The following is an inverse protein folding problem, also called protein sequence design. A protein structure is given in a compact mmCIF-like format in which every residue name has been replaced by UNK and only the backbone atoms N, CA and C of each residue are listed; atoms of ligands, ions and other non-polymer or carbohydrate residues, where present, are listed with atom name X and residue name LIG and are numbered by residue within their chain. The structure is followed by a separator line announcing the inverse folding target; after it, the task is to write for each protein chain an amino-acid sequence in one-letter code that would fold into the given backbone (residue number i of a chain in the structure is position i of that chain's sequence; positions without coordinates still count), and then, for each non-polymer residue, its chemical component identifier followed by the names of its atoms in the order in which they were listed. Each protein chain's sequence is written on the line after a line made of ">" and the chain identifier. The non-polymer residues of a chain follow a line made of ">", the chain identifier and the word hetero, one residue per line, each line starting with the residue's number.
data_IF_735021075141
#
_entry.id   IF_735021075141
#
_cell.length_a   1.000
_cell.length_b   1.000
_cell.length_c   1.000
_cell.angle_alpha   90.00
_cell.angle_beta   90.00
_cell.angle_gamma   90.00
#
_symmetry.space_group_name_H-M   'P 1'
#
loop_
_entity.id
_entity.type
_entity.pdbx_description
1 polymer ?
#
# COMPACT_ATOMS: atom_id res chain seq x y z
N UNK A 1 36.11 45.60 -21.20
CA UNK A 1 35.72 44.13 -20.33
C UNK A 1 34.35 43.57 -19.87
N UNK A 2 33.55 45.00 -20.33
CA UNK A 2 32.26 45.01 -19.57
C UNK A 2 31.22 43.71 -19.95
N UNK A 3 31.01 43.78 -21.57
CA UNK A 3 30.38 42.79 -22.13
C UNK A 3 30.27 41.37 -22.26
N UNK A 4 31.33 41.00 -21.47
CA UNK A 4 31.70 38.96 -21.70
C UNK A 4 31.52 38.62 -20.57
N UNK A 5 31.57 39.63 -18.99
CA UNK A 5 30.87 39.49 -17.86
C UNK A 5 29.42 39.93 -17.55
N UNK A 6 28.68 40.18 -18.37
CA UNK A 6 27.49 40.19 -18.60
C UNK A 6 26.71 39.01 -18.97
N UNK A 7 26.98 38.78 -20.29
CA UNK A 7 26.83 37.58 -20.90
C UNK A 7 27.12 35.67 -20.56
N UNK A 8 28.21 36.45 -19.40
CA UNK A 8 28.39 35.43 -18.01
C UNK A 8 27.66 35.10 -16.89
N UNK A 9 27.35 36.61 -16.90
CA UNK A 9 26.48 36.42 -15.76
C UNK A 9 24.70 36.04 -16.14
N UNK A 10 24.06 36.52 -16.80
CA UNK A 10 22.64 35.85 -17.86
C UNK A 10 23.29 34.45 -18.10
N UNK A 11 24.16 33.76 -18.45
CA UNK A 11 24.20 32.64 -18.70
C UNK A 11 24.07 32.16 -17.79
N UNK A 12 24.81 32.73 -16.39
CA UNK A 12 24.73 31.51 -15.02
C UNK A 12 23.13 31.55 -13.96
N UNK A 13 22.76 33.14 -14.79
CA UNK A 13 21.25 33.24 -13.89
C UNK A 13 20.47 32.39 -14.89
N UNK A 14 20.20 32.16 -15.85
CA UNK A 14 19.58 31.33 -16.64
C UNK A 14 19.59 30.40 -16.41
N UNK A 15 21.14 29.36 -16.02
CA UNK A 15 21.20 27.98 -15.85
C UNK A 15 20.64 27.35 -14.67
N UNK A 16 20.72 28.91 -13.34
CA UNK A 16 20.73 28.47 -12.19
C UNK A 16 18.98 28.75 -12.14
N UNK A 17 17.88 29.52 -12.62
CA UNK A 17 16.56 29.65 -12.84
C UNK A 17 16.02 28.39 -13.66
N UNK A 18 16.75 27.95 -14.46
CA UNK A 18 15.89 26.60 -14.60
C UNK A 18 16.14 25.14 -13.85
N UNK A 19 16.87 25.33 -12.82
CA UNK A 19 17.00 24.02 -11.58
C UNK A 19 16.49 24.34 -10.38
N UNK A 20 15.31 25.36 -10.34
CA UNK A 20 14.19 25.48 -9.25
C UNK A 20 13.36 26.09 -9.61
N UNK A 21 12.52 25.50 -10.18
CA UNK A 21 10.92 25.35 -10.48
C UNK A 21 10.65 24.20 -8.93
N UNK A 22 10.03 24.90 -8.32
CA UNK A 22 9.51 24.03 -7.36
C UNK A 22 8.13 22.97 -7.79
N UNK A 23 9.03 21.89 -7.85
CA UNK A 23 7.74 21.00 -7.92
C UNK A 23 7.22 20.81 -6.52
N UNK A 24 5.89 21.64 -6.53
CA UNK A 24 5.46 20.73 -5.18
C UNK A 24 4.97 19.67 -5.25
N UNK A 25 5.99 18.73 -4.38
CA UNK A 25 6.08 17.78 -4.28
C UNK A 25 4.44 17.02 -3.14
N UNK A 26 3.59 18.34 -2.84
CA UNK A 26 2.24 18.25 -2.21
C UNK A 26 1.61 17.77 -3.00
N UNK A 27 1.14 17.26 -4.07
CA UNK A 27 0.27 16.87 -4.87
C UNK A 27 0.90 15.86 -5.86
N UNK A 28 2.22 14.89 -5.64
CA UNK A 28 1.92 13.42 -6.32
C UNK A 28 1.75 12.54 -5.47
N UNK A 29 -0.06 11.86 -6.46
CA UNK A 29 -0.54 10.54 -5.38
C UNK A 29 0.64 9.73 -5.05
N UNK A 30 0.63 9.18 -4.01
CA UNK A 30 1.49 8.17 -3.43
C UNK A 30 1.53 6.95 -3.97
N UNK A 31 2.47 6.29 -4.64
CA UNK A 31 2.81 5.04 -5.03
C UNK A 31 3.10 3.69 -4.52
N UNK A 32 2.90 3.08 -4.14
CA UNK A 32 3.09 2.16 -3.42
C UNK A 32 3.42 1.00 -4.10
N UNK A 33 4.48 -0.10 -4.52
CA UNK A 33 5.01 -1.17 -5.48
C UNK A 33 5.01 -2.28 -4.66
N UNK A 34 4.33 -3.64 -4.55
CA UNK A 34 4.70 -4.79 -4.45
C UNK A 34 4.97 -5.45 -5.94
N UNK A 35 5.96 -6.54 -5.44
CA UNK A 35 6.93 -7.43 -5.98
C UNK A 35 5.94 -8.66 -5.63
N UNK A 36 5.05 -9.60 -6.18
CA UNK A 36 4.56 -10.87 -5.56
C UNK A 36 5.17 -12.39 -6.34
N UNK A 37 5.00 -13.11 -5.37
CA UNK A 37 5.60 -14.05 -5.71
C UNK A 37 5.59 -15.49 -4.29
N UNK A 38 6.07 -16.46 -4.69
CA UNK A 38 6.47 -17.44 -4.27
C UNK A 38 7.74 -17.11 -3.57
N UNK A 39 7.97 -18.29 -1.92
CA UNK A 39 8.91 -18.07 -1.60
C UNK A 39 10.49 -17.73 -2.20
N UNK A 40 10.50 -18.65 -3.12
CA UNK A 40 11.98 -18.39 -3.80
C UNK A 40 11.43 -18.56 -5.33
N UNK A 41 12.73 -17.89 -6.15
CA UNK A 41 12.71 -17.73 -8.11
C UNK A 41 12.08 -16.69 -8.06
N UNK A 42 11.44 -16.41 -9.45
CA UNK A 42 11.02 -15.18 -10.07
C UNK A 42 9.91 -14.78 -9.51
N UNK A 43 9.68 -13.47 -9.36
CA UNK A 43 8.20 -13.37 -8.90
C UNK A 43 7.22 -13.34 -9.88
N UNK A 44 6.01 -13.51 -9.72
CA UNK A 44 4.82 -13.86 -10.75
C UNK A 44 4.42 -12.34 -11.20
N UNK A 45 4.50 -11.45 -10.74
CA UNK A 45 4.14 -10.02 -11.45
C UNK A 45 4.73 -9.18 -10.42
N UNK A 46 4.24 -7.64 -11.13
CA UNK A 46 4.66 -6.79 -9.90
C UNK A 46 2.80 -5.84 -9.88
N UNK A 47 2.53 -5.39 -8.86
CA UNK A 47 1.69 -4.74 -8.55
C UNK A 47 1.75 -3.24 -8.29
N UNK A 48 1.25 -2.23 -8.69
CA UNK A 48 1.21 -0.69 -7.75
C UNK A 48 -0.25 -0.07 -8.06
N UNK A 49 -0.16 0.22 -6.53
CA UNK A 49 -1.10 1.22 -5.97
C UNK A 49 -0.99 2.57 -5.73
N UNK A 50 -2.16 3.41 -6.06
CA UNK A 50 -2.22 5.07 -6.02
C UNK A 50 -2.78 4.72 -4.86
N UNK A 51 -2.44 5.52 -4.00
CA UNK A 51 -2.96 5.73 -2.64
C UNK A 51 -4.13 7.51 -3.01
N UNK A 52 -5.24 7.30 -2.38
CA UNK A 52 -6.01 8.19 -2.71
C UNK A 52 -6.07 8.97 -0.94
N UNK A 53 -5.00 10.07 -1.55
CA UNK A 53 -4.72 11.13 -0.36
C UNK A 53 -6.29 12.08 0.08
N UNK A 54 -7.36 11.91 -1.21
CA UNK A 54 -8.20 13.33 -0.44
C UNK A 54 -9.71 12.31 0.67
N UNK A 55 -9.25 11.32 0.77
CA UNK A 55 -10.31 10.66 1.58
C UNK A 55 -9.60 9.96 3.37
N UNK A 56 -8.39 9.66 3.10
CA UNK A 56 -7.83 9.34 4.86
C UNK A 56 -6.12 9.98 4.51
N UNK A 57 -5.88 10.78 4.50
CA UNK A 57 -4.22 11.47 4.37
C UNK A 57 -3.35 10.60 5.37
N UNK A 58 -3.94 10.60 6.52
CA UNK A 58 -2.87 9.89 7.31
C UNK A 58 -2.79 7.93 7.13
N UNK A 59 -3.71 7.44 6.94
CA UNK A 59 -3.62 5.99 7.00
C UNK A 59 -3.13 5.52 5.41
N UNK A 60 -3.03 6.71 3.81
CA UNK A 60 -2.12 6.13 3.05
C UNK A 60 -1.04 6.56 3.69
N UNK A 61 -0.54 7.36 4.09
CA UNK A 61 0.36 7.77 5.05
C UNK A 61 1.36 6.53 5.52
N UNK A 62 0.30 6.10 6.33
CA UNK A 62 0.72 5.00 7.24
C UNK A 62 1.07 3.40 6.16
N UNK A 63 0.43 3.33 5.36
CA UNK A 63 0.66 2.17 4.53
C UNK A 63 1.89 2.48 3.40
N UNK A 64 2.25 3.78 2.92
CA UNK A 64 3.28 4.23 2.34
C UNK A 64 4.50 3.73 3.18
N UNK A 65 4.55 4.45 4.79
CA UNK A 65 5.22 4.51 5.52
C UNK A 65 5.84 3.11 6.00
N UNK A 66 4.68 2.10 6.09
CA UNK A 66 5.10 0.34 6.20
C UNK A 66 5.98 -0.31 4.77
N UNK A 67 5.27 -0.04 4.19
CA UNK A 67 6.01 -0.26 2.70
C UNK A 67 7.26 0.16 2.63
N UNK A 68 8.01 1.34 2.96
CA UNK A 68 9.37 1.96 3.34
C UNK A 68 10.05 1.00 4.68
N UNK A 69 9.54 0.59 5.38
CA UNK A 69 9.90 0.05 6.40
C UNK A 69 10.31 0.76 7.38
N UNK A 70 9.54 2.32 7.43
CA UNK A 70 10.21 3.34 8.29
C UNK A 70 10.51 3.19 10.13
N UNK A 71 9.53 2.07 10.38
CA UNK A 71 8.96 1.77 11.61
C UNK A 71 10.10 0.53 12.26
N UNK A 72 10.21 0.50 13.64
CA UNK A 72 10.90 -0.58 13.94
C UNK A 72 9.68 -1.27 15.06
N UNK A 73 9.55 -2.45 15.23
CA UNK A 73 8.63 -2.73 16.50
C UNK A 73 9.15 -2.63 17.58
N UNK A 74 8.55 -2.23 18.94
CA UNK A 74 9.38 -1.60 20.15
C UNK A 74 9.90 -2.69 21.03
N UNK A 75 8.89 -3.88 20.84
CA UNK A 75 8.73 -5.04 20.93
C UNK A 75 9.89 -6.63 20.86
N UNK A 76 9.89 -6.06 19.67
CA UNK A 76 10.60 -7.12 18.78
C UNK A 76 12.15 -6.81 18.00
N UNK A 77 12.15 -5.40 18.41
CA UNK A 77 13.31 -4.94 17.42
C UNK A 77 13.47 -5.28 16.04
N UNK A 78 12.14 -5.61 15.14
CA UNK A 78 12.24 -6.02 14.11
C UNK A 78 11.80 -4.67 13.40
N UNK A 79 12.66 -4.57 12.04
CA UNK A 79 11.59 -3.53 10.84
C UNK A 79 10.35 -4.00 10.80
N UNK A 80 9.39 -2.69 11.12
CA UNK A 80 7.69 -2.72 10.07
C UNK A 80 7.63 -2.72 8.87
N UNK A 81 7.35 -4.26 7.85
CA UNK A 81 7.47 -3.84 6.43
C UNK A 81 6.87 -5.03 6.12
N UNK A 82 6.15 -4.54 4.52
CA UNK A 82 5.65 -5.87 3.94
C UNK A 82 6.32 -6.26 2.94
N UNK A 83 7.67 -6.64 3.00
CA UNK A 83 8.58 -7.23 2.46
C UNK A 83 8.87 -9.06 3.13
N UNK A 84 8.47 -10.03 2.67
CA UNK A 84 8.53 -11.20 2.96
C UNK A 84 7.00 -11.14 3.61
N UNK A 85 6.51 -10.23 3.66
CA UNK A 85 5.29 -10.79 4.48
C UNK A 85 3.92 -11.55 3.30
N UNK A 86 3.14 -12.38 4.11
CA UNK A 86 2.53 -13.63 3.36
C UNK A 86 1.11 -13.11 3.47
N UNK A 87 0.86 -13.16 1.72
CA UNK A 87 -0.82 -13.29 1.26
C UNK A 87 -1.36 -14.07 1.86
N UNK A 88 -1.87 -14.26 2.97
CA UNK A 88 -2.41 -14.92 4.27
C UNK A 88 -3.49 -15.10 3.89
N UNK A 89 -4.82 -15.07 3.33
CA UNK A 89 -5.95 -14.95 2.96
C UNK A 89 -6.19 -14.77 1.15
N UNK A 90 -6.08 -15.87 0.78
CA UNK A 90 -6.91 -15.53 -0.83
C UNK A 90 -8.23 -16.32 -1.41
N UNK A 91 -9.53 -15.30 -1.54
CA UNK A 91 -10.36 -16.15 -1.19
C UNK A 91 -11.31 -15.91 -2.96
N UNK A 92 -11.53 -17.06 -3.21
CA UNK A 92 -12.18 -17.21 -4.51
C UNK A 92 -13.64 -16.91 -4.79
N UNK A 93 -14.15 -17.29 -3.32
CA UNK A 93 -15.60 -16.91 -3.43
C UNK A 93 -15.93 -15.00 -2.83
N UNK A 94 -15.10 -14.85 -2.26
CA UNK A 94 -14.77 -13.11 -2.21
C UNK A 94 -14.07 -12.16 -3.24
N UNK A 95 -13.84 -12.88 -4.19
CA UNK A 95 -12.69 -12.37 -5.38
C UNK A 95 -11.69 -11.39 -4.73
N UNK A 96 -10.77 -11.61 -3.36
CA UNK A 96 -10.23 -10.98 -2.41
C UNK A 96 -8.89 -11.60 -2.07
N UNK A 97 -7.76 -11.11 -1.99
CA UNK A 97 -6.66 -10.95 -1.77
C UNK A 97 -6.58 -10.33 0.23
N UNK A 98 -5.77 -10.71 1.31
CA UNK A 98 -5.55 -10.22 2.33
C UNK A 98 -4.11 -10.68 2.68
N UNK A 99 -3.46 -9.22 2.79
CA UNK A 99 -2.53 -9.17 3.40
C UNK A 99 -1.86 -8.29 4.21
N UNK A 100 -0.54 -8.12 5.04
CA UNK A 100 0.30 -7.22 5.79
C UNK A 100 0.31 -7.46 7.10
N UNK A 101 0.23 -8.60 7.62
CA UNK A 101 0.87 -9.46 8.71
C UNK A 101 2.06 -9.46 8.62
N UNK A 102 2.86 -8.55 9.56
CA UNK A 102 4.36 -8.20 9.58
C UNK A 102 5.13 -9.24 10.18
N UNK A 103 4.31 -9.73 11.43
CA UNK A 103 4.60 -9.92 12.43
C UNK A 103 4.81 -11.68 12.45
N UNK A 104 3.34 -11.99 12.14
CA UNK A 104 2.85 -13.65 11.87
C UNK A 104 2.73 -14.30 10.97
N UNK A 105 2.37 -13.74 10.24
CA UNK A 105 1.46 -14.44 8.52
C UNK A 105 0.86 -15.33 8.86
N UNK A 106 -0.44 -15.11 9.31
CA UNK A 106 -1.40 -15.92 9.94
C UNK A 106 -2.96 -14.77 10.06
N UNK A 107 -2.66 -13.97 10.01
CA UNK A 107 -3.67 -12.55 10.29
C UNK A 107 -3.73 -11.93 11.30
N UNK A 108 -3.34 -12.68 12.19
CA UNK A 108 -3.42 -12.27 13.55
C UNK A 108 -1.97 -10.86 13.80
N UNK A 109 -1.34 -9.99 13.37
CA UNK A 109 -0.13 -10.38 13.01
C UNK A 109 0.31 -8.82 12.86
N UNK A 110 -1.17 -8.13 12.77
CA UNK A 110 -0.94 -6.43 12.20
C UNK A 110 -0.20 -5.58 13.18
N UNK A 111 0.17 -5.29 12.75
CA UNK A 111 0.93 -3.72 13.76
C UNK A 111 0.37 -2.24 13.06
N UNK A 112 -0.08 -1.08 14.50
CA UNK A 112 -0.22 -0.30 14.06
C UNK A 112 1.29 0.91 14.92
N UNK A 113 2.23 0.73 13.94
CA UNK A 113 3.52 1.45 14.37
C UNK A 113 3.59 3.03 14.76
N UNK A 114 2.54 3.57 14.36
CA UNK A 114 2.47 5.08 14.94
C UNK A 114 0.72 5.14 14.51
N UNK A 115 0.29 5.71 15.68
CA UNK A 115 -1.08 6.30 15.36
C UNK A 115 -1.93 6.36 16.99
N UNK A 116 -0.85 7.08 18.22
CA UNK A 116 -1.49 6.88 19.23
C UNK A 116 -2.52 8.47 19.77
N UNK A 117 -3.25 9.00 18.26
CA UNK A 117 -3.97 10.21 18.27
C UNK A 117 -4.84 9.60 17.18
N UNK A 118 -5.18 8.85 16.81
CA UNK A 118 -5.40 8.59 14.88
C UNK A 118 -6.49 7.68 15.12
N UNK A 119 -7.74 8.54 14.77
CA UNK A 119 -9.04 7.96 14.95
C UNK A 119 -9.76 7.15 15.91
N UNK A 120 -10.59 8.40 17.07
CA UNK A 120 -11.64 7.80 17.52
C UNK A 120 -13.20 7.23 17.12
N UNK A 121 -12.96 7.09 15.62
CA UNK A 121 -14.44 7.01 14.78
C UNK A 121 -14.72 5.27 14.90
N UNK A 122 -15.71 5.07 16.02
CA UNK A 122 -16.16 3.96 15.94
C UNK A 122 -16.90 3.00 14.41
N UNK A 123 -15.72 1.69 14.52
CA UNK A 123 -16.60 0.98 12.89
C UNK A 123 -15.94 2.09 11.32
N UNK A 124 -15.18 2.00 11.12
CA UNK A 124 -15.25 1.95 9.57
C UNK A 124 -15.69 0.90 8.38
N UNK A 125 -17.19 1.21 8.06
CA UNK A 125 -17.95 0.65 7.07
C UNK A 125 -17.92 1.76 6.33
N UNK A 126 -17.18 1.57 4.94
CA UNK A 126 -17.28 2.57 3.89
C UNK A 126 -17.92 1.63 2.51
N UNK A 127 -19.02 2.53 2.46
CA UNK A 127 -19.53 2.06 0.79
C UNK A 127 -18.32 2.45 -0.21
N UNK A 128 -18.37 1.20 -0.98
CA UNK A 128 -17.60 1.63 -2.02
C UNK A 128 -18.24 1.61 -3.51
N UNK A 129 -18.45 2.14 -4.60
CA UNK A 129 -18.75 2.22 -5.34
C UNK A 129 -18.33 1.06 -6.58
N UNK A 130 -16.88 1.33 -6.96
CA UNK A 130 -15.94 0.29 -7.89
C UNK A 130 -15.07 -0.31 -6.64
N UNK A 131 -15.18 -2.08 -6.52
CA UNK A 131 -14.55 -2.81 -5.68
C UNK A 131 -13.23 -3.29 -6.37
N UNK A 132 -13.44 -3.62 -7.69
CA UNK A 132 -12.39 -3.90 -8.25
C UNK A 132 -10.88 -2.87 -8.17
N UNK A 133 -10.00 -3.88 -7.70
CA UNK A 133 -8.25 -3.10 -7.50
C UNK A 133 -8.54 -1.95 -6.28
N UNK A 134 -9.62 -2.00 -5.38
CA UNK A 134 -9.78 -1.05 -4.51
C UNK A 134 -8.72 -1.98 -3.26
N UNK A 135 -7.80 -1.26 -2.03
CA UNK A 135 -7.14 -1.22 -1.24
C UNK A 135 -7.97 -0.67 0.16
N UNK A 136 -7.98 -1.08 0.88
CA UNK A 136 -8.62 -1.24 2.38
C UNK A 136 -7.82 -1.41 3.50
N UNK A 137 -7.59 -0.90 4.13
CA UNK A 137 -6.78 -0.93 5.38
C UNK A 137 -7.51 -1.11 6.54
N UNK A 138 -7.33 -2.53 7.05
CA UNK A 138 -7.76 -3.05 8.39
C UNK A 138 -7.45 -2.20 9.89
N UNK A 139 -8.62 -1.96 10.38
CA UNK A 139 -8.56 -1.84 12.08
C UNK A 139 -7.77 -2.79 12.91
N UNK A 140 -7.71 -2.69 13.69
CA UNK A 140 -6.71 -3.65 14.78
C UNK A 140 -7.78 -4.56 15.57
N UNK A 141 -7.39 -5.86 15.54
CA UNK A 141 -8.94 -6.77 16.38
C UNK A 141 -8.13 -6.04 18.32
N UNK A 142 -7.33 -5.82 18.19
CA UNK A 142 -7.58 -5.57 19.71
C UNK A 142 -8.23 -4.41 20.06
N UNK A 143 -7.91 -3.10 18.92
CA UNK A 143 -8.39 -1.92 19.20
C UNK A 143 -9.26 -1.05 17.84
N UNK A 144 -10.84 -1.00 17.73
CA UNK A 144 -11.10 -0.96 16.39
C UNK A 144 -11.06 0.65 16.01
N UNK A 145 -10.17 1.80 16.69
CA UNK A 145 -10.34 2.90 16.72
C UNK A 145 -8.58 3.05 16.07
N UNK A 146 -7.74 1.70 16.05
CA UNK A 146 -6.45 1.80 15.45
C UNK A 146 -6.30 0.93 14.02
N UNK A 147 -5.82 2.01 13.32
CA UNK A 147 -5.41 0.96 12.17
C UNK A 147 -4.24 0.15 12.12
N UNK A 148 -4.08 -1.23 11.73
CA UNK A 148 -3.18 -1.77 11.86
C UNK A 148 -2.44 -1.65 10.16
N UNK A 149 -1.68 -2.76 10.11
CA UNK A 149 -0.90 -2.75 8.72
C UNK A 149 -1.37 -3.96 7.65
N UNK A 150 -2.57 -4.68 8.68
CA UNK A 150 -3.36 -5.32 7.28
C UNK A 150 -4.01 -4.94 6.48
N UNK A 151 -4.15 -5.18 5.20
CA UNK A 151 -4.77 -4.76 4.08
C UNK A 151 -5.53 -5.93 3.23
N UNK A 152 -6.61 -5.28 2.59
CA UNK A 152 -7.15 -6.39 1.51
C UNK A 152 -7.29 -5.76 0.35
N UNK A 153 -7.51 -6.65 -0.94
CA UNK A 153 -7.56 -5.76 -1.94
C UNK A 153 -8.89 -6.61 -2.88
N UNK A 154 -9.82 -5.82 -3.12
CA UNK A 154 -10.98 -6.56 -3.93
C UNK A 154 -10.83 -6.25 -5.44
N UNK A 155 -10.94 -7.45 -5.72
CA UNK A 155 -11.20 -7.95 -6.64
C UNK A 155 -12.45 -8.21 -8.04
N UNK A 156 -13.50 -8.27 -6.83
CA UNK A 156 -14.89 -8.45 -7.71
C UNK A 156 -15.07 -7.20 -8.46
N UNK A 157 -16.03 -7.69 -9.44
CA UNK A 157 -16.53 -7.17 -10.20
C UNK A 157 -18.15 -6.64 -10.31
N UNK A 158 -18.32 -6.89 -9.16
CA UNK A 158 -19.76 -6.71 -8.52
C UNK A 158 -20.06 -5.08 -8.34
N UNK A 159 -21.35 -4.57 -8.08
CA UNK A 159 -21.37 -2.79 -7.87
C UNK A 159 -21.14 -2.80 -6.64
N UNK A 160 -21.79 -1.70 -5.91
CA UNK A 160 -21.46 -1.24 -4.91
C UNK A 160 -21.36 -1.88 -3.37
N UNK A 161 -20.94 -1.91 -2.65
CA UNK A 161 -21.11 -2.93 -1.75
C UNK A 161 -20.28 -1.60 -0.17
N UNK A 162 -20.55 -2.26 1.09
CA UNK A 162 -19.96 -1.57 2.28
C UNK A 162 -19.14 -2.46 2.13
N UNK A 163 -17.48 -1.94 2.64
CA UNK A 163 -16.34 -3.13 3.10
C UNK A 163 -16.23 -2.40 4.41
N UNK A 164 -16.00 -3.76 5.39
CA UNK A 164 -14.87 -3.30 6.17
C UNK A 164 -13.51 -2.62 6.71
N UNK A 165 -13.69 -1.50 7.09
CA UNK A 165 -12.04 -0.90 6.70
C UNK A 165 -12.41 0.56 6.22
N UNK A 166 -10.79 0.78 5.67
CA UNK A 166 -11.19 2.42 5.05
C UNK A 166 -10.24 2.03 3.58
N UNK A 167 -10.86 2.37 2.78
CA UNK A 167 -10.33 2.59 1.32
C UNK A 167 -9.47 3.37 1.45
N UNK A 168 -8.07 3.03 1.45
CA UNK A 168 -7.00 4.08 0.68
C UNK A 168 -6.12 4.45 -0.33
N UNK A 169 -6.71 3.32 -1.57
CA UNK A 169 -6.12 3.73 -3.08
C UNK A 169 -6.92 2.56 -3.48
N UNK A 170 -6.09 2.49 -4.98
CA UNK A 170 -6.89 1.81 -6.13
C UNK A 170 -5.26 0.90 -7.24
N UNK A 171 -5.61 -0.57 -7.07
CA UNK A 171 -4.70 -0.53 -8.14
C UNK A 171 -4.47 0.03 -9.25
N UNK A 172 -3.75 0.14 -9.75
CA UNK A 172 -3.08 1.29 -11.11
C UNK A 172 -2.70 0.17 -11.89
N UNK A 173 -1.84 -0.53 -11.60
CA UNK A 173 -0.83 -2.02 -12.49
C UNK A 173 -0.67 -3.07 -11.75
N UNK A 174 -0.84 -4.06 -12.50
CA UNK A 174 -0.81 -5.46 -11.95
C UNK A 174 -1.86 -6.53 -11.29
N UNK A 175 -3.19 -6.01 -11.75
CA UNK A 175 -4.30 -6.32 -11.31
C UNK A 175 -4.61 -7.73 -11.53
N UNK A 176 -4.30 -8.04 -12.99
CA UNK A 176 -4.48 -9.18 -13.50
C UNK A 176 -3.34 -10.50 -12.63
N UNK A 177 -2.05 -9.82 -12.36
CA UNK A 177 -1.28 -10.77 -11.31
C UNK A 177 -2.27 -10.90 -10.21
N UNK A 178 -2.90 -10.63 -9.69
CA UNK A 178 -3.76 -10.22 -8.71
C UNK A 178 -5.11 -11.54 -8.95
N UNK A 179 -5.68 -11.16 -10.32
CA UNK A 179 -6.62 -11.86 -10.70
C UNK A 179 -6.08 -13.52 -10.85
N UNK A 180 -4.97 -13.46 -11.55
CA UNK A 180 -4.61 -14.95 -11.76
C UNK A 180 -4.25 -15.85 -10.02
N UNK A 181 -3.72 -14.95 -9.60
CA UNK A 181 -3.34 -15.73 -8.08
C UNK A 181 -4.54 -15.81 -7.61
N UNK A 182 -6.06 -15.11 -7.56
CA UNK A 182 -6.84 -15.88 -6.98
C UNK A 182 -7.61 -17.19 -7.63
N UNK A 183 -7.17 -16.78 -8.98
CA UNK A 183 -7.87 -18.16 -9.93
C UNK A 183 -6.64 -19.41 -9.72
N UNK A 184 -5.84 -19.12 -9.29
CA UNK A 184 -5.03 -20.27 -9.57
C UNK A 184 -4.51 -21.07 -8.00
N UNK A 185 -4.32 -20.23 -6.94
CA UNK A 185 -3.75 -20.30 -5.59
C UNK A 185 -4.98 -20.25 -4.52
N UNK A 186 -6.17 -19.54 -5.00
CA UNK A 186 -7.40 -19.07 -3.88
C UNK A 186 -8.04 -20.26 -3.39
N UNK A 187 -8.85 -20.32 -2.56
CA UNK A 187 -9.83 -21.10 -1.94
C UNK A 187 -11.07 -20.52 -1.45
N UNK A 188 -12.18 -21.56 -1.19
CA UNK A 188 -13.40 -20.82 -0.44
C UNK A 188 -13.23 -20.32 0.49
N UNK A 189 -12.34 -20.87 1.58
CA UNK A 189 -12.41 -20.49 2.77
C UNK A 189 -10.88 -19.15 3.13
N UNK A 190 -10.44 -19.26 1.89
CA UNK A 190 -10.09 -18.11 1.90
C UNK A 190 -7.73 -18.55 2.28
N UNK A 191 -7.53 -19.83 2.94
CA UNK A 191 -6.77 -20.23 2.62
C UNK A 191 -5.79 -20.74 1.95
N UNK A 192 -4.66 -20.08 1.22
CA UNK A 192 -4.79 -20.50 -0.33
C UNK A 192 -3.74 -21.82 -0.26
N UNK A 193 -3.55 -22.45 -1.45
CA UNK A 193 -3.16 -23.73 -1.55
C UNK A 193 -1.37 -23.61 -1.44
N UNK A 194 -1.25 -22.43 -1.66
CA UNK A 194 0.62 -22.29 -1.99
C UNK A 194 0.71 -20.63 -1.39
N UNK A 195 2.18 -20.88 -0.38
CA UNK A 195 2.17 -19.29 0.23
C UNK A 195 2.78 -18.59 -1.32
N UNK A 196 2.14 -17.47 -1.08
CA UNK A 196 2.48 -16.76 -1.86
C UNK A 196 2.62 -15.29 -0.58
N UNK A 197 4.02 -14.29 -1.42
CA UNK A 197 4.34 -13.25 -0.53
C UNK A 197 4.89 -11.98 -1.02
N UNK A 198 5.00 -10.94 -0.68
CA UNK A 198 5.53 -10.00 -1.16
C UNK A 198 6.85 -10.08 -0.97
N UNK A 199 7.46 -10.51 -2.24
CA UNK A 199 9.14 -10.36 -2.27
C UNK A 199 9.44 -9.16 -1.80
N UNK A 200 8.85 -7.77 -2.49
CA UNK A 200 9.56 -6.86 -2.14
C UNK A 200 8.74 -5.68 -2.65
N UNK A 201 8.61 -4.50 -1.55
CA UNK A 201 7.71 -3.36 -1.73
C UNK A 201 8.73 -2.22 -1.73
N UNK A 202 7.95 -1.06 -1.80
CA UNK A 202 8.52 0.33 -1.41
C UNK A 202 7.41 1.70 -2.06
N UNK A 203 7.54 3.05 -2.21
CA UNK A 203 7.46 3.76 -2.82
C UNK A 203 7.75 4.19 -3.98
N UNK A 204 7.20 4.71 -4.80
CA UNK A 204 7.42 5.13 -6.27
C UNK A 204 8.01 6.25 -6.34
#
# INVERSE_FOLDING_TARGET
>A
MGLILSILAESKTQYEKEKHEWVSYCNMNQMVYFDIGYETGVPIGRVVVEMNDVLKKNLAELFVKVARGEFVHPAYGKKIEYTGTVLHHISTSKNMIMGGDVLFGNGCGGCAPVCRKVFQENNFSSTVQNLRGKVILLSSDTNPTVFSSIFYILLDKSGPAVVDGCPIGDVIEGIDVLEKIVKEYGTENGKPERKILIHKCGHL
#
